data_IF_695085275110
#
_entry.id   IF_695085275110
#
_cell.length_a   1.000
_cell.length_b   1.000
_cell.length_c   1.000
_cell.angle_alpha   90.00
_cell.angle_beta   90.00
_cell.angle_gamma   90.00
#
_symmetry.space_group_name_H-M   'P 1'
#
loop_
_entity.id
_entity.type
_entity.pdbx_description
1 polymer ?
#
# COMPACT_ATOMS: atom_id res chain seq x y z
N UNK A 1 6.13 19.52 32.45
CA UNK A 1 7.34 18.81 32.24
C UNK A 1 7.12 17.16 31.83
N UNK A 2 5.27 16.77 31.36
CA UNK A 2 4.61 15.62 31.02
C UNK A 2 5.12 15.53 29.31
N UNK A 3 5.54 16.76 28.66
CA UNK A 3 4.75 16.58 27.31
C UNK A 3 6.30 15.91 26.33
N UNK A 4 6.85 16.22 27.17
CA UNK A 4 8.73 16.04 26.48
C UNK A 4 9.04 14.71 26.45
N UNK A 5 8.57 13.87 27.34
CA UNK A 5 8.76 12.06 27.58
C UNK A 5 8.10 11.60 26.82
N UNK A 6 6.60 11.80 26.32
CA UNK A 6 5.26 11.54 25.43
C UNK A 6 6.25 11.65 24.01
N UNK A 7 6.61 13.04 23.23
CA UNK A 7 7.58 12.99 21.98
C UNK A 7 8.56 12.02 22.08
N UNK A 8 9.31 11.81 22.82
CA UNK A 8 10.69 10.99 22.68
C UNK A 8 10.14 9.44 22.66
N UNK A 9 9.34 8.75 23.47
CA UNK A 9 8.93 7.72 23.00
C UNK A 9 8.52 7.15 21.92
N UNK A 10 7.09 8.73 21.51
CA UNK A 10 6.65 8.03 19.72
C UNK A 10 8.20 8.13 19.17
N UNK A 11 8.93 8.69 18.81
CA UNK A 11 9.97 8.59 18.23
C UNK A 11 10.67 7.46 18.25
N UNK A 12 11.13 6.99 19.51
CA UNK A 12 11.94 5.50 19.76
C UNK A 12 10.81 4.50 19.47
N UNK A 13 9.76 4.47 19.29
CA UNK A 13 8.42 3.46 18.95
C UNK A 13 8.60 3.70 17.47
N UNK A 14 8.83 4.94 16.89
CA UNK A 14 8.94 4.29 15.09
C UNK A 14 9.95 3.96 14.95
N UNK A 15 11.67 4.24 15.48
CA UNK A 15 12.63 4.33 15.16
C UNK A 15 12.19 2.45 15.23
N UNK A 16 12.22 1.71 16.43
CA UNK A 16 12.01 0.33 16.52
C UNK A 16 11.13 -0.07 15.48
N UNK A 17 10.22 0.20 15.21
CA UNK A 17 8.94 -0.04 13.79
C UNK A 17 9.78 -0.01 12.44
N UNK A 18 10.75 1.07 12.17
CA UNK A 18 11.68 1.00 11.42
C UNK A 18 12.67 -0.37 11.10
N UNK A 19 13.25 -0.65 12.12
CA UNK A 19 14.36 -1.18 12.25
C UNK A 19 13.57 -2.90 12.19
N UNK A 20 12.90 -3.16 12.69
CA UNK A 20 12.00 -4.63 12.55
C UNK A 20 11.62 -4.67 11.38
N UNK A 21 11.29 -3.83 10.54
CA UNK A 21 10.82 -4.63 8.97
C UNK A 21 9.60 -5.03 9.23
N UNK A 22 8.80 -4.99 10.10
CA UNK A 22 7.41 -5.64 10.42
C UNK A 22 6.44 -4.77 9.07
N UNK A 23 5.68 -5.35 8.39
CA UNK A 23 4.81 -4.64 7.52
C UNK A 23 3.71 -4.45 8.20
N UNK A 24 3.96 -3.00 7.52
CA UNK A 24 2.99 -2.41 8.80
C UNK A 24 1.58 -2.34 8.40
N UNK A 25 0.55 -3.31 9.19
CA UNK A 25 -1.05 -3.89 9.44
C UNK A 25 -1.30 -2.24 8.71
N UNK A 26 -2.10 -2.66 7.21
CA UNK A 26 -2.32 -1.59 6.33
C UNK A 26 -3.36 -1.24 6.84
N UNK A 27 -4.08 -0.04 7.13
CA UNK A 27 -4.79 0.96 7.31
C UNK A 27 -6.25 0.28 6.75
N UNK A 28 -6.92 -0.03 6.50
CA UNK A 28 -8.76 -0.18 6.31
C UNK A 28 -9.22 1.67 5.34
N UNK A 29 -9.50 1.07 4.25
CA UNK A 29 -9.64 2.49 3.24
C UNK A 29 -10.55 3.54 4.07
N UNK A 30 -11.43 2.70 5.42
CA UNK A 30 -12.27 3.44 5.71
C UNK A 30 -11.60 4.01 7.10
N UNK A 31 -10.67 3.51 7.84
CA UNK A 31 -9.55 3.79 8.67
C UNK A 31 -8.48 5.35 8.36
N UNK A 32 -8.56 5.43 6.73
CA UNK A 32 -7.68 6.02 5.95
C UNK A 32 -8.39 7.26 5.85
N UNK A 33 -9.85 7.19 5.08
CA UNK A 33 -10.83 8.06 4.84
C UNK A 33 -11.08 9.24 6.75
N UNK A 34 -10.96 7.88 7.68
CA UNK A 34 -11.30 8.60 9.50
C UNK A 34 -10.25 9.51 9.24
N UNK A 35 -8.77 9.12 9.26
CA UNK A 35 -7.41 9.23 9.33
C UNK A 35 -7.36 11.05 8.75
N UNK A 36 -7.26 10.91 7.63
CA UNK A 36 -7.58 12.64 6.80
C UNK A 36 -8.82 13.23 6.98
N UNK A 37 -10.12 12.89 7.58
CA UNK A 37 -10.59 13.55 8.48
C UNK A 37 -10.68 14.26 9.22
N UNK A 38 -10.08 13.48 10.53
CA UNK A 38 -10.05 14.02 11.63
C UNK A 38 -8.10 15.19 11.53
N UNK A 39 -7.67 14.86 10.24
CA UNK A 39 -6.21 15.62 10.77
C UNK A 39 -6.88 16.86 9.77
N UNK A 40 -7.52 17.01 9.07
CA UNK A 40 -7.79 18.04 8.36
C UNK A 40 -8.65 18.89 8.88
N UNK A 41 -9.51 18.76 9.67
CA UNK A 41 -10.59 19.03 10.36
C UNK A 41 -9.53 20.19 11.95
N UNK A 42 -9.13 19.32 12.49
CA UNK A 42 -8.04 19.57 13.29
C UNK A 42 -6.94 21.25 12.91
N UNK A 43 -6.55 20.23 11.43
CA UNK A 43 -5.86 21.28 11.04
C UNK A 43 -6.39 22.99 10.80
N UNK A 44 -7.60 22.59 10.29
CA UNK A 44 -8.63 24.11 9.99
C UNK A 44 -9.00 24.58 10.98
N UNK A 45 -9.11 24.37 12.16
CA UNK A 45 -9.21 25.06 13.34
C UNK A 45 -7.85 25.62 14.35
N UNK A 46 -6.61 24.69 13.75
CA UNK A 46 -5.88 25.54 14.19
C UNK A 46 -5.28 26.65 13.31
N UNK A 47 -5.80 26.52 12.36
CA UNK A 47 -5.30 27.38 11.45
C UNK A 47 -6.71 28.94 11.48
N UNK A 48 -7.50 28.75 12.01
CA UNK A 48 -8.64 29.81 12.24
C UNK A 48 -8.14 30.39 13.42
N UNK A 49 -7.54 29.32 14.50
CA UNK A 49 -7.00 29.92 16.20
C UNK A 49 -5.72 30.92 15.22
N UNK A 50 -4.75 30.27 14.51
CA UNK A 50 -3.82 30.80 14.06
C UNK A 50 -3.85 32.44 13.80
N UNK A 51 -5.16 32.23 12.85
CA UNK A 51 -5.49 34.10 12.90
C UNK A 51 -5.57 34.79 13.57
N UNK A 52 -6.85 34.48 14.55
CA UNK A 52 -7.46 34.99 15.23
C UNK A 52 -6.32 35.19 16.18
N UNK A 53 -5.41 34.51 17.11
CA UNK A 53 -4.11 34.78 17.89
C UNK A 53 -2.95 35.88 17.11
N UNK A 54 -3.38 35.64 16.15
CA UNK A 54 -1.50 36.84 15.32
C UNK A 54 -2.17 37.93 15.16
N UNK A 55 -3.61 38.45 15.30
CA UNK A 55 -3.63 39.40 15.45
C UNK A 55 -3.95 40.19 16.37
N UNK A 56 -3.48 39.71 18.37
CA UNK A 56 -3.89 40.19 18.91
C UNK A 56 -2.53 41.07 19.72
N UNK A 57 -2.52 41.94 20.57
CA UNK A 57 -1.51 42.74 20.87
C UNK A 57 -0.71 42.20 21.72
N UNK A 58 -0.79 41.17 22.40
CA UNK A 58 -0.59 40.10 23.18
C UNK A 58 0.78 39.72 23.27
N UNK A 59 1.91 39.57 23.35
CA UNK A 59 3.01 38.78 23.33
C UNK A 59 2.88 37.22 23.61
N UNK A 60 1.97 36.89 24.49
CA UNK A 60 1.69 35.94 25.28
C UNK A 60 0.79 35.21 24.05
N UNK A 61 -0.35 35.64 23.42
CA UNK A 61 -1.23 35.44 22.05
C UNK A 61 -0.72 35.05 21.69
N UNK A 62 0.38 35.38 20.88
CA UNK A 62 0.90 35.87 19.84
C UNK A 62 2.33 34.60 19.30
N UNK A 63 2.27 33.98 21.23
CA UNK A 63 3.26 32.83 21.19
C UNK A 63 2.45 31.57 20.73
N UNK A 64 1.20 31.91 21.28
CA UNK A 64 -0.18 30.86 20.66
C UNK A 64 -0.29 30.82 19.16
N UNK A 65 0.23 32.11 18.59
CA UNK A 65 -0.03 31.21 17.04
C UNK A 65 0.98 30.65 16.39
N UNK A 66 2.31 30.88 17.02
CA UNK A 66 3.49 30.06 16.58
C UNK A 66 3.16 28.46 16.87
N UNK A 67 2.44 28.26 17.84
CA UNK A 67 2.01 26.76 18.30
C UNK A 67 1.48 26.08 17.42
N UNK A 68 0.15 27.17 17.02
CA UNK A 68 -0.78 26.53 15.87
C UNK A 68 -0.17 26.28 14.89
N UNK A 69 1.30 27.16 14.20
CA UNK A 69 1.03 27.06 12.96
C UNK A 69 2.02 26.09 13.19
N UNK A 70 2.90 25.56 13.92
CA UNK A 70 4.33 24.78 13.85
C UNK A 70 2.78 22.92 13.93
N UNK A 71 2.03 23.08 14.81
CA UNK A 71 0.74 22.09 14.86
C UNK A 71 0.19 21.58 13.61
N UNK A 72 0.41 23.23 12.16
CA UNK A 72 -0.35 22.74 11.04
C UNK A 72 1.12 22.44 10.15
N UNK A 73 2.59 22.64 10.38
CA UNK A 73 2.74 22.31 9.26
C UNK A 73 3.74 20.90 9.51
N UNK A 74 3.41 20.10 10.98
CA UNK A 74 3.60 18.71 11.59
C UNK A 74 2.49 18.10 11.36
N UNK A 75 1.49 18.28 10.82
CA UNK A 75 0.01 17.43 10.29
C UNK A 75 0.56 17.49 8.73
N UNK A 76 1.03 18.82 8.32
CA UNK A 76 0.98 18.75 6.92
C UNK A 76 1.98 17.81 6.26
N UNK A 77 3.35 17.70 6.78
CA UNK A 77 4.38 16.76 7.02
C UNK A 77 3.90 15.28 6.70
N UNK A 78 3.10 15.03 7.85
CA UNK A 78 2.49 13.47 8.12
C UNK A 78 2.00 13.59 7.28
N UNK A 79 0.63 13.77 6.40
CA UNK A 79 0.27 13.71 5.66
C UNK A 79 0.20 13.27 4.32
N UNK A 80 1.37 14.19 3.98
CA UNK A 80 2.50 14.09 2.62
C UNK A 80 3.08 12.57 2.92
N UNK A 81 3.51 12.58 3.69
CA UNK A 81 4.63 11.49 4.39
C UNK A 81 3.79 10.34 3.75
N UNK A 82 2.81 10.16 4.38
CA UNK A 82 1.39 9.11 4.32
C UNK A 82 0.91 8.62 2.92
N UNK A 83 1.11 9.51 1.88
CA UNK A 83 0.15 9.74 1.03
C UNK A 83 1.33 9.59 0.02
N UNK A 84 2.72 9.63 0.25
CA UNK A 84 4.01 8.97 -0.60
C UNK A 84 4.01 7.74 -0.37
N UNK A 85 4.03 7.28 1.22
CA UNK A 85 4.30 6.12 1.57
C UNK A 85 3.40 5.02 0.40
N UNK A 86 1.94 5.53 0.58
CA UNK A 86 0.77 4.80 -0.36
C UNK A 86 1.00 4.70 -1.71
N UNK A 87 1.83 5.15 -2.28
CA UNK A 87 2.33 5.70 -3.76
C UNK A 87 3.66 4.77 -3.83
N UNK A 88 4.45 4.49 -2.90
CA UNK A 88 5.53 3.35 -3.15
C UNK A 88 4.77 2.36 -2.74
N UNK A 89 4.88 1.92 -4.52
CA UNK A 89 4.41 0.21 -4.85
C UNK A 89 4.99 -0.61 -3.76
N UNK A 90 3.80 -1.34 -2.79
CA UNK A 90 4.21 -2.06 -1.63
C UNK A 90 3.70 -4.05 -1.85
N UNK A 91 4.50 -4.36 -1.80
CA UNK A 91 3.90 -5.97 -1.78
C UNK A 91 2.73 -6.19 -0.59
N UNK A 92 1.62 -6.96 -0.57
CA UNK A 92 1.07 -7.48 0.07
C UNK A 92 1.28 -7.87 1.33
N UNK A 93 0.91 -7.87 2.74
CA UNK A 93 1.78 -8.98 3.58
C UNK A 93 1.19 -10.19 3.62
N UNK A 94 1.90 -11.34 4.12
CA UNK A 94 1.98 -12.83 3.40
C UNK A 94 0.60 -13.08 3.73
N UNK A 95 -0.33 -12.85 4.94
CA UNK A 95 -1.85 -13.09 5.41
C UNK A 95 -2.08 -13.36 4.11
N UNK A 96 -2.34 -12.41 3.21
CA UNK A 96 -3.19 -11.57 2.26
C UNK A 96 -2.86 -12.88 0.91
N UNK A 97 -1.30 -12.85 0.38
CA UNK A 97 -0.25 -14.08 -0.36
C UNK A 97 -1.35 -15.14 0.14
N UNK A 98 -1.10 -15.76 0.97
CA UNK A 98 -1.40 -17.46 1.33
C UNK A 98 -3.28 -17.57 0.95
N UNK A 99 -3.90 -16.59 1.13
CA UNK A 99 -5.28 -16.43 1.13
C UNK A 99 -5.62 -16.65 -0.52
N UNK A 100 -4.88 -15.84 -1.00
CA UNK A 100 -4.71 -15.60 -2.40
C UNK A 100 -4.31 -16.82 -2.89
N UNK A 101 -3.05 -17.26 -2.75
CA UNK A 101 -2.54 -18.69 -3.47
C UNK A 101 -3.45 -19.66 -2.83
N UNK A 102 -4.54 -20.26 -1.68
CA UNK A 102 -5.03 -20.92 -1.61
C UNK A 102 -6.36 -21.16 -2.68
N UNK A 103 -6.60 -19.43 -2.90
CA UNK A 103 -8.19 -19.52 -3.59
C UNK A 103 -7.99 -19.98 -4.59
N UNK A 104 -6.38 -19.88 -5.37
CA UNK A 104 -6.03 -19.95 -6.88
C UNK A 104 -5.83 -21.54 -6.75
N UNK A 105 -5.47 -22.04 -5.88
CA UNK A 105 -4.64 -23.23 -6.01
C UNK A 105 -6.30 -24.84 -5.73
N UNK A 106 -7.31 -23.71 -5.53
CA UNK A 106 -8.82 -24.70 -5.26
C UNK A 106 -9.38 -24.26 -6.08
N UNK A 107 -9.27 -23.48 -7.15
CA UNK A 107 -10.06 -22.56 -8.44
C UNK A 107 -11.05 -23.88 -9.26
N UNK A 108 -9.89 -24.88 -9.68
CA UNK A 108 -9.81 -25.95 -11.21
C UNK A 108 -8.88 -26.92 -10.44
N UNK A 109 -9.72 -28.15 -10.93
CA UNK A 109 -8.44 -29.20 -10.75
C UNK A 109 -7.09 -29.49 -11.48
N UNK A 110 -7.65 -28.96 -13.03
CA UNK A 110 -7.07 -28.84 -13.86
C UNK A 110 -5.31 -28.08 -13.79
N UNK A 111 -5.54 -27.56 -12.98
CA UNK A 111 -4.36 -26.10 -12.00
C UNK A 111 -3.41 -27.06 -11.84
N UNK A 112 -2.20 -27.34 -12.22
CA UNK A 112 -1.13 -28.47 -12.18
C UNK A 112 -0.47 -27.44 -11.13
N UNK A 113 -0.28 -26.03 -11.02
CA UNK A 113 0.96 -25.78 -10.33
C UNK A 113 0.12 -24.15 -10.10
N UNK A 114 0.51 -23.17 -9.17
CA UNK A 114 0.73 -22.12 -9.03
C UNK A 114 2.52 -21.48 -8.69
N UNK A 115 2.42 -20.52 -10.07
CA UNK A 115 4.26 -20.33 -10.48
C UNK A 115 4.17 -19.19 -9.35
N UNK A 116 3.85 -18.01 -9.82
CA UNK A 116 3.60 -16.88 -8.96
C UNK A 116 2.26 -16.32 -8.33
N UNK A 117 2.11 -15.85 -7.19
CA UNK A 117 1.46 -15.27 -6.14
C UNK A 117 1.99 -13.73 -6.04
N UNK A 118 1.98 -12.59 -6.78
CA UNK A 118 1.96 -11.25 -6.17
C UNK A 118 0.52 -10.68 -6.37
N UNK A 119 0.28 -9.89 -4.87
CA UNK A 119 -0.20 -8.74 -4.75
C UNK A 119 0.60 -7.30 -4.48
N UNK A 120 0.57 -6.05 -5.28
CA UNK A 120 1.00 -5.04 -4.74
C UNK A 120 0.10 -3.81 -4.40
N UNK A 121 0.11 -2.81 -4.00
CA UNK A 121 -0.83 -1.66 -3.99
C UNK A 121 -0.08 -0.54 -4.92
N UNK A 122 -1.21 -0.06 -5.35
CA UNK A 122 -1.21 1.19 -5.76
C UNK A 122 -2.41 2.21 -5.34
N UNK A 123 -2.51 2.90 -4.44
CA UNK A 123 -3.40 3.33 -3.61
C UNK A 123 -4.05 2.41 -2.28
N UNK A 124 -5.12 2.46 -2.41
CA UNK A 124 -5.99 1.19 -1.38
C UNK A 124 -6.11 0.13 -1.68
N UNK A 125 -6.24 -0.30 -2.82
CA UNK A 125 -6.60 -1.83 -3.30
C UNK A 125 -5.45 -2.33 -3.75
N UNK A 126 -5.92 -3.75 -3.64
CA UNK A 126 -4.38 -4.74 -4.82
C UNK A 126 -4.65 -4.89 -6.16
N UNK A 127 -3.77 -5.06 -6.65
CA UNK A 127 -3.46 -5.48 -8.27
C UNK A 127 -2.99 -6.61 -7.07
N UNK A 128 -3.56 -7.64 -8.32
CA UNK A 128 -2.96 -8.90 -7.89
C UNK A 128 -2.81 -9.63 -9.35
N UNK A 129 -1.34 -10.52 -9.14
CA UNK A 129 -0.79 -10.74 -10.43
C UNK A 129 -0.34 -12.47 -10.07
N UNK A 130 -0.88 -13.32 -10.86
CA UNK A 130 -1.44 -14.48 -10.80
C UNK A 130 -0.39 -15.37 -11.78
N UNK A 131 0.12 -16.67 -12.10
CA UNK A 131 0.36 -17.09 -12.50
C UNK A 131 0.39 -18.82 -12.90
N UNK A 132 -0.27 -19.12 -13.58
CA UNK A 132 -0.86 -20.54 -13.20
C UNK A 132 -0.30 -21.68 -14.45
N UNK A 133 -0.06 -23.22 -14.15
CA UNK A 133 0.26 -23.88 -14.97
C UNK A 133 -0.97 -24.54 -15.03
N UNK A 134 -1.36 -24.84 -17.13
CA UNK A 134 -2.21 -26.22 -17.09
C UNK A 134 -1.73 -27.07 -17.77
N UNK A 135 -2.57 -27.82 -18.18
CA UNK A 135 -1.72 -29.03 -18.81
C UNK A 135 -2.20 -28.89 -20.51
N UNK A 136 -0.55 -29.28 -21.32
CA UNK A 136 -0.97 -28.54 -22.85
C UNK A 136 -1.41 -29.02 -23.99
N UNK A 137 -2.09 -30.08 -23.39
CA UNK A 137 -3.13 -30.98 -24.36
C UNK A 137 -4.53 -29.93 -24.03
N UNK A 138 -4.73 -29.46 -23.16
CA UNK A 138 -6.01 -28.69 -22.40
C UNK A 138 -6.12 -28.06 -23.87
N UNK A 139 -7.08 -27.87 -24.37
CA UNK A 139 -8.04 -27.10 -25.81
C UNK A 139 -8.06 -25.55 -25.06
N UNK A 140 -7.49 -24.39 -25.73
CA UNK A 140 -6.98 -23.29 -25.24
C UNK A 140 -8.15 -22.48 -25.28
N UNK A 141 -10.08 -23.13 -25.46
CA UNK A 141 -10.81 -22.64 -25.00
C UNK A 141 -11.31 -22.78 -23.64
N UNK A 142 -10.80 -23.95 -22.95
CA UNK A 142 -11.16 -24.58 -21.98
C UNK A 142 -10.23 -23.54 -21.27
N UNK A 143 -8.88 -23.73 -21.14
CA UNK A 143 -7.69 -22.77 -20.74
C UNK A 143 -8.06 -21.39 -20.71
N UNK A 144 -8.46 -20.64 -21.33
CA UNK A 144 -9.32 -19.48 -21.65
C UNK A 144 -10.40 -19.21 -20.37
N UNK A 145 -11.41 -20.17 -20.68
CA UNK A 145 -12.31 -20.12 -19.59
C UNK A 145 -11.75 -20.42 -18.27
N UNK A 146 -11.37 -20.99 -18.00
CA UNK A 146 -10.09 -21.60 -16.35
C UNK A 146 -9.42 -20.01 -15.98
N UNK A 147 -8.46 -19.51 -16.88
CA UNK A 147 -7.91 -17.94 -16.38
C UNK A 147 -9.36 -17.21 -16.27
N UNK A 148 -10.14 -16.68 -17.11
CA UNK A 148 -11.27 -15.68 -17.18
C UNK A 148 -11.92 -15.90 -15.81
N UNK A 149 -12.48 -17.42 -15.50
CA UNK A 149 -13.26 -17.36 -14.15
C UNK A 149 -12.71 -17.29 -12.99
N UNK A 150 -11.35 -17.63 -12.86
CA UNK A 150 -10.38 -17.34 -12.46
C UNK A 150 -10.13 -15.83 -12.05
N UNK A 151 -9.27 -15.40 -12.90
CA UNK A 151 -9.34 -13.74 -12.60
C UNK A 151 -11.04 -13.17 -12.06
N UNK A 152 -12.33 -13.39 -12.89
CA UNK A 152 -13.37 -12.80 -12.13
C UNK A 152 -13.25 -13.26 -10.26
N UNK A 153 -13.26 -14.00 -10.33
CA UNK A 153 -13.16 -14.72 -8.84
C UNK A 153 -12.19 -14.05 -7.95
N UNK A 154 -11.00 -13.73 -8.64
CA UNK A 154 -10.19 -13.10 -7.62
C UNK A 154 -10.73 -11.30 -7.52
N UNK A 155 -11.23 -10.68 -8.41
CA UNK A 155 -11.59 -9.37 -8.70
C UNK A 155 -12.73 -9.28 -7.76
N UNK A 156 -13.54 -10.32 -7.61
CA UNK A 156 -14.71 -10.13 -5.97
C UNK A 156 -14.00 -10.04 -5.11
N UNK A 157 -12.96 -10.09 -4.53
CA UNK A 157 -12.58 -9.70 -3.36
C UNK A 157 -12.79 -8.36 -3.24
N UNK A 158 -13.18 -7.61 -2.06
CA UNK A 158 -13.18 -6.37 -1.63
C UNK A 158 -12.27 -5.07 -1.54
N UNK A 159 -11.08 -6.68 -1.47
CA UNK A 159 -9.42 -5.64 -1.25
C UNK A 159 -8.36 -6.08 -2.32
N UNK A 160 -9.41 -6.24 -3.58
CA UNK A 160 -9.08 -6.14 -5.38
C UNK A 160 -9.47 -5.39 -5.95
N UNK A 161 -8.31 -4.83 -6.73
CA UNK A 161 -8.85 -3.27 -7.79
C UNK A 161 -9.41 -4.52 -9.09
N UNK A 162 -7.88 -5.27 -9.38
CA UNK A 162 -7.99 -5.40 -10.57
C UNK A 162 -7.01 -7.25 -10.87
N UNK A 163 -7.05 -8.23 -11.28
CA UNK A 163 -6.49 -9.14 -11.15
C UNK A 163 -5.78 -9.66 -12.58
N UNK A 164 -4.56 -10.05 -13.07
CA UNK A 164 -3.62 -10.97 -13.89
C UNK A 164 -3.71 -12.22 -13.88
N UNK A 165 -3.95 -12.73 -15.00
CA UNK A 165 -3.89 -14.24 -14.49
C UNK A 165 -3.30 -14.60 -15.87
N UNK A 166 -1.95 -15.08 -15.31
CA UNK A 166 -0.89 -15.86 -16.52
C UNK A 166 -1.25 -16.87 -16.62
N UNK A 167 -1.36 -17.62 -17.75
CA UNK A 167 -1.62 -18.95 -18.49
C UNK A 167 -0.37 -19.40 -18.90
N UNK A 168 0.49 -20.42 -17.87
CA UNK A 168 1.85 -20.88 -18.77
C UNK A 168 0.92 -22.40 -18.71
N UNK A 169 2.43 -23.36 -19.83
CA UNK A 169 2.51 -25.16 -20.16
C UNK A 169 3.67 -24.97 -19.57
N UNK A 170 4.64 -24.32 -19.51
CA UNK A 170 5.99 -24.78 -18.86
C UNK A 170 6.34 -24.06 -17.76
N UNK A 171 7.36 -24.83 -16.92
CA UNK A 171 7.59 -24.45 -15.58
C UNK A 171 8.98 -23.42 -16.05
N UNK A 172 9.55 -23.54 -16.90
CA UNK A 172 11.28 -23.30 -17.40
C UNK A 172 11.03 -22.00 -18.59
N UNK A 173 10.26 -21.50 -18.25
CA UNK A 173 10.25 -19.88 -19.01
C UNK A 173 11.69 -18.88 -18.96
N UNK A 174 12.70 -19.01 -19.58
CA UNK A 174 13.75 -17.92 -19.97
C UNK A 174 12.71 -16.54 -19.65
N UNK A 175 13.18 -15.56 -19.41
CA UNK A 175 12.07 -13.94 -19.05
C UNK A 175 11.92 -13.68 -20.98
N UNK A 176 10.81 -14.07 -21.44
CA UNK A 176 10.42 -13.41 -22.84
C UNK A 176 10.45 -11.69 -22.80
N UNK A 177 9.57 -10.92 -21.95
CA UNK A 177 9.94 -9.61 -22.01
C UNK A 177 11.11 -9.52 -20.92
N UNK A 178 12.65 -9.14 -21.88
CA UNK A 178 13.36 -8.46 -21.38
C UNK A 178 13.21 -7.19 -21.46
N UNK A 179 12.68 -6.92 -19.89
CA UNK A 179 12.60 -4.95 -19.76
C UNK A 179 14.07 -5.04 -20.33
N UNK A 180 14.14 -4.62 -21.17
CA UNK A 180 15.52 -3.80 -21.30
C UNK A 180 15.83 -2.71 -20.69
N UNK A 181 15.94 -2.21 -19.66
CA UNK A 181 16.70 -1.07 -19.03
C UNK A 181 18.08 -0.83 -19.76
N UNK A 182 18.29 -0.22 -20.46
CA UNK A 182 19.51 0.04 -20.56
C UNK A 182 20.12 0.93 -19.15
N UNK A 183 20.85 0.15 -18.37
CA UNK A 183 21.40 0.58 -17.47
C UNK A 183 22.62 1.01 -18.42
N UNK A 184 23.29 2.30 -18.31
CA UNK A 184 24.20 2.79 -18.38
C UNK A 184 25.35 2.04 -18.42
N UNK A 185 26.19 1.32 -19.08
CA UNK A 185 27.39 0.44 -18.67
C UNK A 185 28.38 1.35 -18.61
N UNK A 186 28.61 1.87 -17.43
CA UNK A 186 29.80 2.48 -16.69
C UNK A 186 31.04 1.17 -16.37
N UNK A 187 31.78 1.12 -17.79
CA UNK A 187 33.08 0.45 -16.77
C UNK A 187 34.12 1.41 -18.30
N UNK A 188 35.33 1.56 -17.44
CA UNK A 188 36.06 2.57 -18.17
C UNK A 188 37.06 1.48 -19.11
#
# INVERSE_FOLDING_TARGET
PSNYITGFQVLIEAVEQLIQDKPSEKMTSQQLVWLYTIMLTASAVKIVLWFYCRSSGSKIVRAYAKDHYFDVVTNLVGLIAAVLVSLVGQSAPPEVLQKLAYLVLRHHPQIKRVDTVRAYTFGILFFVEVDIELPEDLPLKETHAIGESLQIKIEQLQEVERAFVHLDFECRHKPEHSVLIRLPTTQP
#
